data_IF_323691217614
#
_entry.id   IF_323691217614
#
_cell.length_a   1.000
_cell.length_b   1.000
_cell.length_c   1.000
_cell.angle_alpha   90.00
_cell.angle_beta   90.00
_cell.angle_gamma   90.00
#
_symmetry.space_group_name_H-M   'P 1'
#
loop_
_entity.id
_entity.type
_entity.pdbx_description
1 polymer ?
#
# COMPACT_ATOMS: atom_id res chain seq x y z
N UNK A 1 -10.63 -3.71 21.26
CA UNK A 1 -9.12 -4.19 20.25
C UNK A 1 -9.71 -3.47 19.13
N UNK A 2 -9.31 -3.22 18.42
CA UNK A 2 -9.39 -3.45 16.86
C UNK A 2 -9.64 -4.93 16.24
N UNK A 3 -10.41 -5.10 15.75
CA UNK A 3 -11.02 -6.77 15.46
C UNK A 3 -9.65 -6.98 14.21
N UNK A 4 -9.26 -8.49 13.87
CA UNK A 4 -8.62 -8.52 12.29
C UNK A 4 -9.00 -7.73 11.18
N UNK A 5 -7.95 -7.20 10.80
CA UNK A 5 -7.93 -6.61 9.69
C UNK A 5 -7.89 -7.26 8.44
N UNK A 6 -9.20 -6.67 7.44
CA UNK A 6 -9.18 -6.97 5.78
C UNK A 6 -8.05 -5.58 5.04
N UNK A 7 -7.77 -5.89 4.27
CA UNK A 7 -7.17 -5.01 2.93
C UNK A 7 -7.96 -4.91 1.63
N UNK A 8 -8.46 -3.48 1.51
CA UNK A 8 -9.16 -3.25 0.62
C UNK A 8 -8.30 -2.66 -0.26
N UNK A 9 -8.51 -2.74 -1.71
CA UNK A 9 -7.48 -1.73 -2.80
C UNK A 9 -8.99 -1.28 -3.79
N UNK A 10 -8.95 -0.25 -3.56
CA UNK A 10 -10.04 0.84 -4.67
C UNK A 10 -11.19 0.38 -3.98
N UNK A 11 -11.85 0.22 -2.62
CA UNK A 11 -12.96 -0.72 -2.19
C UNK A 11 -13.44 -1.89 -2.70
N UNK A 12 -12.48 -2.84 -2.72
CA UNK A 12 -12.77 -4.29 -3.44
C UNK A 12 -11.33 -4.65 -2.37
N UNK A 13 -12.48 -5.63 -1.36
CA UNK A 13 -11.42 -6.64 -0.88
C UNK A 13 -10.30 -7.44 -1.65
N UNK A 14 -9.80 -7.39 -1.00
CA UNK A 14 -7.85 -8.21 -1.18
C UNK A 14 -8.03 -9.84 -0.63
N UNK A 15 -7.33 -10.96 -0.86
CA UNK A 15 -7.22 -11.94 -0.64
C UNK A 15 -7.12 -11.85 0.91
N UNK A 16 -6.23 -10.88 1.74
CA UNK A 16 -5.54 -10.75 2.93
C UNK A 16 -6.71 -10.36 3.65
N UNK A 17 -7.01 -11.19 4.94
CA UNK A 17 -7.70 -11.09 6.14
C UNK A 17 -6.96 -11.49 7.06
N UNK A 18 -7.17 -11.32 8.35
CA UNK A 18 -7.15 -11.28 9.59
C UNK A 18 -5.58 -10.48 9.78
N UNK A 19 -5.38 -9.53 9.30
CA UNK A 19 -4.23 -8.70 9.54
C UNK A 19 -4.08 -7.87 10.51
N UNK A 20 -2.82 -8.35 10.86
CA UNK A 20 -2.50 -7.49 12.59
C UNK A 20 -1.53 -6.00 12.19
N UNK A 21 -2.16 -4.99 12.98
CA UNK A 21 -1.34 -4.02 12.68
C UNK A 21 -0.67 -3.35 13.93
N UNK A 22 0.63 -2.54 13.80
CA UNK A 22 0.84 -1.81 15.13
C UNK A 22 1.34 -0.18 14.46
N UNK A 23 0.67 0.40 15.11
CA UNK A 23 1.17 2.15 14.91
C UNK A 23 2.04 2.50 15.71
N UNK A 24 3.05 2.82 14.80
CA UNK A 24 4.85 3.02 15.85
C UNK A 24 4.77 4.69 15.38
N UNK A 25 5.51 5.32 16.45
CA UNK A 25 5.92 6.94 15.40
C UNK A 25 7.57 6.39 15.91
N UNK A 26 8.43 5.45 16.44
CA UNK A 26 9.89 4.97 16.48
C UNK A 26 10.20 4.43 14.90
N UNK A 27 9.36 4.99 14.21
CA UNK A 27 9.64 3.87 12.82
C UNK A 27 9.55 4.87 11.73
N UNK A 28 10.17 5.37 10.87
CA UNK A 28 9.81 7.02 9.54
C UNK A 28 9.53 5.89 8.39
N UNK A 29 9.21 4.97 8.12
CA UNK A 29 8.51 4.13 7.22
C UNK A 29 7.64 2.74 7.75
N UNK A 30 6.97 2.81 6.88
CA UNK A 30 5.79 1.70 7.23
C UNK A 30 6.29 0.38 6.61
N UNK A 31 6.54 -0.47 7.93
CA UNK A 31 6.89 -1.65 7.24
C UNK A 31 5.73 -3.02 7.15
N UNK A 32 6.04 -3.51 6.28
CA UNK A 32 4.55 -4.78 6.04
C UNK A 32 5.51 -6.09 5.90
N UNK A 33 5.00 -7.14 6.32
CA UNK A 33 4.41 -8.50 5.49
C UNK A 33 5.41 -8.77 4.34
N UNK A 34 5.90 -9.65 3.71
CA UNK A 34 6.35 -9.98 2.48
C UNK A 34 5.25 -10.83 1.64
N UNK A 35 4.39 -10.68 2.61
CA UNK A 35 3.05 -11.34 2.02
C UNK A 35 1.75 -10.00 1.68
N UNK A 36 2.35 -9.44 2.60
CA UNK A 36 0.76 -7.75 2.50
C UNK A 36 1.74 -7.43 1.52
N UNK A 37 2.69 -7.18 1.21
CA UNK A 37 3.67 -6.22 0.65
C UNK A 37 3.44 -6.71 -0.89
N UNK A 38 3.64 -7.98 -1.42
CA UNK A 38 3.64 -8.42 -2.38
C UNK A 38 2.14 -8.57 -3.03
N UNK A 39 0.69 -8.56 -2.22
CA UNK A 39 -0.58 -8.60 -2.63
C UNK A 39 -0.75 -6.76 -2.98
N UNK A 40 -0.20 -5.62 -2.46
CA UNK A 40 0.05 -4.37 -3.14
C UNK A 40 0.50 -3.89 -4.00
N UNK A 41 1.71 -4.27 -4.15
CA UNK A 41 2.38 -4.25 -5.33
C UNK A 41 1.48 -4.68 -6.14
N UNK A 42 1.16 -6.02 -6.14
CA UNK A 42 0.78 -7.20 -7.56
C UNK A 42 -1.11 -6.24 -7.88
N UNK A 43 -1.91 -6.18 -6.44
CA UNK A 43 -2.84 -4.89 -7.23
C UNK A 43 -3.00 -3.49 -7.55
N UNK A 44 -1.62 -2.81 -7.23
CA UNK A 44 -0.76 -1.30 -8.03
C UNK A 44 -0.86 -2.20 -9.21
N UNK A 45 0.20 -2.71 -9.59
CA UNK A 45 0.40 -3.29 -11.16
C UNK A 45 -0.51 -4.06 -12.08
N UNK A 46 -1.64 -4.44 -11.55
CA UNK A 46 -2.54 -5.27 -12.41
C UNK A 46 -1.84 -6.71 -12.58
N UNK A 47 -2.22 -7.48 -11.56
CA UNK A 47 -2.84 -9.26 -11.69
C UNK A 47 -1.42 -9.98 -10.97
N UNK A 48 -2.16 -11.49 -10.32
CA UNK A 48 -1.45 -12.07 -9.03
C UNK A 48 -0.14 -13.22 -9.97
N UNK A 49 0.75 -12.27 -9.89
CA UNK A 49 1.80 -13.38 -10.17
C UNK A 49 3.19 -12.72 -9.27
N UNK A 50 3.87 -13.77 -8.69
CA UNK A 50 5.06 -13.83 -7.57
C UNK A 50 6.38 -13.56 -7.92
N UNK A 51 6.76 -11.81 -8.03
CA UNK A 51 7.74 -11.09 -8.30
C UNK A 51 8.51 -10.60 -7.15
N UNK A 52 10.24 -10.48 -7.28
CA UNK A 52 10.91 -10.28 -6.44
C UNK A 52 10.93 -8.61 -6.17
N UNK A 53 10.98 -8.13 -4.79
CA UNK A 53 10.81 -6.89 -4.87
C UNK A 53 12.10 -6.08 -4.62
N UNK A 54 11.71 -4.55 -5.34
CA UNK A 54 12.70 -4.07 -4.92
C UNK A 54 11.76 -2.45 -4.85
N UNK A 55 12.17 -1.54 -4.56
CA UNK A 55 11.33 -0.45 -4.65
C UNK A 55 10.97 -0.24 -5.90
N UNK A 56 9.46 -0.36 -5.74
CA UNK A 56 8.46 -0.18 -7.36
C UNK A 56 8.15 0.66 -7.57
N UNK A 57 9.10 1.46 -8.64
CA UNK A 57 8.84 2.87 -8.89
C UNK A 57 8.44 2.42 -10.98
N UNK A 58 7.39 3.47 -11.07
CA UNK A 58 7.20 3.50 -12.46
C UNK A 58 7.26 4.74 -12.97
N UNK A 59 7.99 4.75 -14.55
CA UNK A 59 7.90 6.03 -15.14
C UNK A 59 6.86 6.73 -16.03
N UNK A 60 6.27 7.54 -15.93
CA UNK A 60 5.48 8.25 -17.06
C UNK A 60 5.98 8.58 -18.48
N UNK A 61 5.40 8.62 -19.17
CA UNK A 61 5.82 9.57 -20.48
C UNK A 61 6.25 10.42 -20.39
N UNK A 62 6.32 11.24 -19.39
CA UNK A 62 6.31 12.80 -18.79
C UNK A 62 7.13 12.16 -17.16
N UNK A 63 8.16 13.35 -17.09
CA UNK A 63 8.56 12.95 -15.61
C UNK A 63 6.97 13.85 -14.71
N UNK A 64 6.84 13.53 -13.52
CA UNK A 64 6.10 13.58 -12.53
C UNK A 64 6.74 14.70 -11.81
N UNK A 65 6.17 15.83 -11.21
CA UNK A 65 5.84 16.72 -10.97
C UNK A 65 5.65 16.76 -9.02
N UNK A 66 4.59 16.05 -9.11
CA UNK A 66 3.77 15.03 -7.90
C UNK A 66 2.93 14.37 -7.90
N UNK A 67 2.54 13.88 -6.74
CA UNK A 67 1.90 12.43 -6.71
C UNK A 67 0.34 13.08 -7.17
N UNK A 68 0.13 13.77 -7.02
CA UNK A 68 -1.07 14.70 -7.25
C UNK A 68 -1.16 14.62 -8.58
N UNK A 69 -0.11 14.66 -9.75
CA UNK A 69 -0.56 14.26 -11.07
C UNK A 69 -0.36 13.46 -11.58
N UNK A 70 -0.65 12.06 -10.30
CA UNK A 70 -0.80 10.73 -10.65
C UNK A 70 -2.15 9.91 -9.93
N UNK A 71 -2.63 10.87 -9.57
CA UNK A 71 -3.62 10.94 -8.11
C UNK A 71 -4.96 9.80 -8.77
N UNK A 72 -5.09 9.95 -10.12
CA UNK A 72 -6.01 9.34 -10.84
C UNK A 72 -5.88 8.01 -11.44
N UNK A 73 -4.61 7.94 -11.13
CA UNK A 73 -3.75 6.46 -12.36
C UNK A 73 -3.87 5.19 -11.11
N UNK A 74 -3.58 6.10 -9.07
CA UNK A 74 -3.69 5.32 -8.48
C UNK A 74 -4.72 4.91 -7.82
N UNK A 75 -4.68 3.75 -6.80
CA UNK A 75 -5.76 3.67 -6.36
C UNK A 75 -6.38 4.04 -4.18
N UNK A 76 -6.55 4.24 -3.67
CA UNK A 76 -6.19 4.12 -2.14
C UNK A 76 -6.48 2.52 -1.58
N UNK A 77 -5.87 2.45 -0.67
CA UNK A 77 -5.23 1.69 0.37
C UNK A 77 -6.76 1.70 1.16
N UNK A 78 -7.49 0.98 1.77
CA UNK A 78 -8.27 0.77 3.01
C UNK A 78 -7.98 -0.37 3.68
N UNK A 79 -7.69 0.09 5.02
CA UNK A 79 -8.13 -0.90 6.00
C UNK A 79 -8.93 -0.74 6.48
N UNK A 80 -9.55 -1.81 7.10
CA UNK A 80 -10.77 -2.40 7.15
C UNK A 80 -10.61 -3.03 7.98
N UNK A 81 -11.19 -2.56 9.29
CA UNK A 81 -11.58 -3.47 10.93
C UNK A 81 -12.81 -3.44 11.02
N UNK A 82 -12.70 -4.99 11.31
CA UNK A 82 -14.70 -5.57 11.64
C UNK A 82 -14.26 -6.13 12.76
N UNK A 83 -15.68 -5.51 13.14
CA UNK A 83 -15.52 -5.13 15.61
C UNK A 83 -17.12 -6.16 15.11
N UNK A 84 -17.46 -6.94 14.38
CA UNK A 84 -18.73 -7.59 14.62
C UNK A 84 -19.69 -6.84 14.59
N UNK A 85 -20.24 -5.41 14.45
CA UNK A 85 -20.67 -4.51 14.89
C UNK A 85 -20.82 -3.88 14.45
N UNK A 86 -19.63 -2.97 13.80
CA UNK A 86 -19.39 -1.98 12.51
C UNK A 86 -18.31 -2.07 11.90
N UNK A 87 -17.92 -2.17 10.82
CA UNK A 87 -16.96 -1.50 10.07
C UNK A 87 -16.19 -0.37 10.28
N UNK A 88 -15.03 -0.34 10.84
CA UNK A 88 -13.89 0.99 10.97
C UNK A 88 -13.22 1.45 9.96
N UNK A 89 -12.80 2.02 9.21
CA UNK A 89 -11.81 2.34 7.88
C UNK A 89 -10.76 3.14 8.47
N UNK A 90 -9.60 2.92 7.50
CA UNK A 90 -8.55 3.49 7.84
C UNK A 90 -8.29 3.92 6.56
N UNK A 91 -8.53 4.76 5.80
CA UNK A 91 -8.50 5.45 4.46
C UNK A 91 -6.69 5.57 4.59
N UNK A 92 -6.10 5.16 3.86
CA UNK A 92 -4.65 5.44 3.57
C UNK A 92 -4.94 6.32 1.63
N UNK A 93 -4.48 7.43 1.41
CA UNK A 93 -4.43 7.84 0.08
C UNK A 93 -3.07 7.63 -0.59
N UNK A 94 -3.36 7.64 -1.71
CA UNK A 94 -2.00 7.63 -2.43
C UNK A 94 -0.64 8.61 -2.62
N UNK A 95 -0.88 9.77 -1.63
CA UNK A 95 -0.37 10.77 -1.14
C UNK A 95 0.61 10.08 -0.07
N UNK A 96 0.27 9.37 0.86
CA UNK A 96 0.58 8.69 2.39
C UNK A 96 1.67 7.38 1.34
N UNK A 97 1.46 6.88 0.74
CA UNK A 97 2.60 5.64 0.34
C UNK A 97 3.17 5.75 -0.68
N UNK A 98 2.95 6.69 -1.66
CA UNK A 98 3.92 6.92 -2.87
C UNK A 98 4.81 8.20 -2.59
N UNK A 99 5.69 8.42 -3.47
CA UNK A 99 6.55 9.47 -3.63
C UNK A 99 7.46 9.61 -4.63
N UNK A 100 7.71 10.67 -5.28
CA UNK A 100 8.16 11.14 -6.83
C UNK A 100 9.76 11.20 -6.75
N UNK A 101 10.19 10.51 -7.51
CA UNK A 101 11.86 10.34 -7.15
C UNK A 101 12.45 11.97 -7.87
N UNK A 102 13.64 11.60 -7.47
CA UNK A 102 14.41 12.84 -8.35
C UNK A 102 14.30 13.26 -9.67
N UNK A 103 14.20 11.69 -10.17
CA UNK A 103 14.39 11.75 -11.66
C UNK A 103 12.04 11.43 -12.11
N UNK A 104 11.54 11.69 -11.37
CA UNK A 104 10.33 11.76 -11.63
C UNK A 104 9.46 10.80 -11.74
N UNK A 105 10.34 10.10 -11.26
CA UNK A 105 9.34 8.28 -11.11
C UNK A 105 8.28 8.37 -9.91
N UNK A 106 7.17 8.06 -10.14
CA UNK A 106 6.32 7.49 -8.99
C UNK A 106 6.83 6.62 -8.00
N UNK A 107 7.08 6.18 -6.93
CA UNK A 107 7.53 5.20 -6.27
C UNK A 107 6.58 4.73 -5.12
N UNK A 108 6.68 3.21 -4.64
CA UNK A 108 6.20 2.95 -3.25
C UNK A 108 6.81 3.23 -2.54
N UNK A 109 6.50 3.82 -1.45
CA UNK A 109 7.30 4.02 -0.03
C UNK A 109 6.72 3.17 1.43
N UNK A 110 6.48 2.07 0.41
CA UNK A 110 5.95 1.15 1.43
C UNK A 110 6.95 -0.03 1.59
N UNK A 111 8.05 -0.73 2.75
CA UNK A 111 8.95 -1.19 2.72
C UNK A 111 8.42 -2.32 3.08
N UNK A 112 8.97 -3.80 2.46
CA UNK A 112 8.99 -5.35 2.87
C UNK A 112 9.73 -5.48 3.96
N UNK A 113 9.30 -6.12 5.38
CA UNK A 113 10.29 -6.91 6.42
C UNK A 113 10.86 -7.52 5.64
N UNK A 114 12.17 -7.40 5.52
CA UNK A 114 13.37 -8.77 5.92
C UNK A 114 13.13 -9.44 7.17
N UNK A 115 12.71 -11.11 6.98
CA UNK A 115 12.83 -11.96 8.17
C UNK A 115 14.81 -11.95 8.05
N UNK A 116 15.50 -11.41 9.05
CA UNK A 116 16.90 -11.91 8.82
C UNK A 116 16.86 -13.26 9.54
#
# INVERSE_FOLDING_TARGET
MTGPAELLFNEKPTCLKGLKFIIDTGSSYTYISSKTYQTIVKHTLEGCEDGKALPICWKGTKPFKSVIDVKNLLKSITINFTNGRRDTQLHIPPESYLIISKLGNVCLEILRTRLV
#
